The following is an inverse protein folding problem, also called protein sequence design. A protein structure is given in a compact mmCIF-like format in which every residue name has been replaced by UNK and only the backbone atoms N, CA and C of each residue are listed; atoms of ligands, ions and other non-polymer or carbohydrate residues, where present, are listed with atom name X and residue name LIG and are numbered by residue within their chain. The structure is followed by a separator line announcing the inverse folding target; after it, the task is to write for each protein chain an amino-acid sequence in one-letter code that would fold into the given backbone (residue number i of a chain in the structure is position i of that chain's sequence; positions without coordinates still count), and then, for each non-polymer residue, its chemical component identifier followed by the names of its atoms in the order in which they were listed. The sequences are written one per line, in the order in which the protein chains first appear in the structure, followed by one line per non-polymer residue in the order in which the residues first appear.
data_IF_511505817500
#
_entry.id   IF_511505817500
#
_cell.length_a   1.000
_cell.length_b   1.000
_cell.length_c   1.000
_cell.angle_alpha   90.00
_cell.angle_beta   90.00
_cell.angle_gamma   90.00
#
_symmetry.space_group_name_H-M   'P 1'
#
loop_
_entity.id
_entity.type
_entity.pdbx_description
1 polymer ?
#
# COMPACT_ATOMS: atom_id res chain seq x y z
N UNK A 1 -63.15 42.90 37.53
CA UNK A 1 -64.32 41.48 37.69
C UNK A 1 -63.18 40.73 37.00
N UNK A 2 -62.12 39.71 37.38
CA UNK A 2 -63.43 38.14 38.17
C UNK A 2 -63.53 37.70 36.32
N UNK A 3 -62.50 36.82 35.73
CA UNK A 3 -61.88 35.42 36.31
C UNK A 3 -61.26 34.70 34.86
N UNK A 4 -59.93 34.35 35.41
CA UNK A 4 -59.30 32.93 34.91
C UNK A 4 -59.67 32.19 33.78
N UNK A 5 -58.83 31.99 32.76
CA UNK A 5 -58.71 30.60 32.50
C UNK A 5 -57.10 30.06 32.35
N UNK A 6 -56.46 29.21 32.94
CA UNK A 6 -54.99 28.82 32.94
C UNK A 6 -55.05 28.13 31.75
N UNK A 7 -54.16 27.14 31.07
CA UNK A 7 -53.27 26.19 30.75
C UNK A 7 -51.59 26.71 30.23
N UNK A 8 -50.57 26.41 31.43
CA UNK A 8 -50.32 25.04 31.78
C UNK A 8 -48.92 25.09 30.12
N UNK A 9 -48.24 25.82 30.27
CA UNK A 9 -46.48 25.36 29.47
C UNK A 9 -46.01 24.86 30.77
N UNK A 10 -45.88 23.69 30.50
CA UNK A 10 -44.90 22.48 30.92
C UNK A 10 -43.38 22.10 30.57
N UNK A 11 -42.97 23.13 31.60
CA UNK A 11 -40.97 22.44 31.41
C UNK A 11 -40.33 21.55 30.01
N UNK A 12 -39.95 21.97 29.16
CA UNK A 12 -39.05 21.96 28.01
C UNK A 12 -37.71 21.61 29.12
N UNK A 13 -37.94 20.46 29.42
CA UNK A 13 -36.38 20.12 30.66
C UNK A 13 -35.81 18.86 29.64
N UNK A 14 -34.39 18.64 28.78
CA UNK A 14 -33.88 18.41 28.81
C UNK A 14 -33.92 16.74 28.21
N UNK A 15 -33.27 16.87 26.73
CA UNK A 15 -32.95 15.37 26.30
C UNK A 15 -32.09 16.28 25.34
N UNK A 16 -30.54 16.03 26.01
CA UNK A 16 -29.50 16.38 25.02
C UNK A 16 -28.73 15.27 24.71
N UNK A 17 -29.85 14.24 23.55
CA UNK A 17 -29.01 13.11 23.47
C UNK A 17 -28.08 13.38 22.84
N UNK A 18 -26.93 12.98 23.30
CA UNK A 18 -25.07 13.08 22.66
C UNK A 18 -25.50 12.41 21.36
N UNK A 19 -25.48 12.57 20.24
CA UNK A 19 -25.10 11.31 19.09
C UNK A 19 -23.33 11.99 19.16
N UNK A 20 -23.13 10.73 20.03
CA UNK A 20 -22.01 10.23 19.57
C UNK A 20 -21.75 9.06 18.35
N UNK A 21 -21.44 10.43 17.22
CA UNK A 21 -20.91 9.87 15.91
C UNK A 21 -19.86 8.92 16.11
N UNK A 22 -19.61 7.46 16.34
CA UNK A 22 -18.50 6.84 16.48
C UNK A 22 -18.37 7.04 15.01
N UNK A 23 -17.51 7.39 14.28
CA UNK A 23 -16.79 7.21 13.42
C UNK A 23 -16.62 5.85 13.13
N UNK A 24 -17.01 4.79 12.64
CA UNK A 24 -16.45 3.52 12.45
C UNK A 24 -15.67 3.97 11.09
N UNK A 25 -14.21 4.36 10.96
CA UNK A 25 -13.37 4.54 9.60
C UNK A 25 -14.24 2.95 8.91
N UNK A 26 -14.60 3.19 7.58
CA UNK A 26 -14.84 1.96 7.13
C UNK A 26 -13.64 1.52 6.43
N UNK A 27 -12.71 0.46 6.88
CA UNK A 27 -11.51 -0.02 6.88
C UNK A 27 -11.36 -0.61 5.30
N UNK A 28 -10.93 0.23 4.65
CA UNK A 28 -10.48 0.47 2.96
C UNK A 28 -9.49 -0.70 3.12
N UNK A 29 -9.84 -1.87 2.64
CA UNK A 29 -9.64 -3.19 1.94
C UNK A 29 -8.72 -2.73 0.83
N UNK A 30 -7.16 -2.91 1.64
CA UNK A 30 -5.83 -2.78 0.63
C UNK A 30 -5.60 -3.98 -0.06
N UNK A 31 -5.81 -2.94 -1.75
CA UNK A 31 -5.12 -4.19 -2.85
C UNK A 31 -3.86 -4.81 -2.23
N UNK A 32 -3.84 -5.79 -3.29
CA UNK A 32 -1.60 -6.37 -3.17
C UNK A 32 -0.97 -5.30 -3.58
N UNK A 33 -0.91 -4.35 -4.07
CA UNK A 33 0.24 -3.31 -4.57
C UNK A 33 0.04 -2.29 -2.97
N UNK A 34 -1.17 -1.81 -2.82
CA UNK A 34 -1.00 -0.84 -2.07
C UNK A 34 -0.68 -1.42 -0.28
N UNK A 35 -0.62 -2.73 -0.22
CA UNK A 35 -0.28 -3.12 0.86
C UNK A 35 1.08 -3.06 0.86
N UNK A 36 2.15 -3.11 -0.15
CA UNK A 36 3.28 -3.43 -0.26
C UNK A 36 3.93 -2.04 -0.13
N UNK A 37 2.86 -0.65 -1.71
CA UNK A 37 3.12 0.80 -0.97
C UNK A 37 3.18 1.12 -0.05
N UNK A 38 2.46 1.08 1.28
CA UNK A 38 2.19 1.25 2.35
C UNK A 38 3.33 0.64 3.67
N UNK A 39 3.82 -0.37 3.28
CA UNK A 39 4.63 -1.19 4.03
C UNK A 39 6.47 -0.80 4.16
N UNK A 40 6.27 0.18 2.34
CA UNK A 40 7.98 0.52 1.83
C UNK A 40 7.54 2.58 2.38
N UNK A 41 6.76 2.65 2.48
CA UNK A 41 6.82 4.15 3.12
C UNK A 41 6.91 4.35 4.61
N UNK A 42 6.56 3.49 4.79
CA UNK A 42 6.64 3.25 6.41
C UNK A 42 7.94 2.82 6.53
N UNK A 43 8.43 1.37 6.26
CA UNK A 43 9.93 1.05 6.64
C UNK A 43 11.02 1.25 6.08
N UNK A 44 10.65 1.72 4.58
CA UNK A 44 11.51 1.77 3.34
C UNK A 44 12.21 0.72 2.71
N UNK A 45 13.16 0.51 1.97
CA UNK A 45 14.03 -0.75 1.57
C UNK A 45 15.20 -0.57 1.70
N UNK A 46 15.91 -2.07 1.36
CA UNK A 46 17.40 -1.90 1.79
C UNK A 46 17.62 -1.79 0.26
N UNK A 47 18.93 -1.33 -0.48
CA UNK A 47 19.19 -1.07 -1.74
C UNK A 47 18.70 -1.92 -2.48
N UNK A 48 18.52 -1.75 -3.47
CA UNK A 48 18.71 -2.49 -5.00
C UNK A 48 19.48 -2.15 -5.41
N UNK A 49 20.60 -3.27 -5.70
CA UNK A 49 21.63 -2.80 -6.57
C UNK A 49 21.42 -3.76 -7.95
N UNK A 50 22.25 -3.75 -8.83
CA UNK A 50 21.77 -4.05 -10.30
C UNK A 50 22.03 -6.15 -9.95
N UNK A 51 21.36 -7.11 -10.13
CA UNK A 51 21.19 -7.94 -10.25
C UNK A 51 19.61 -8.64 -10.60
N UNK A 52 19.36 -10.01 -10.11
CA UNK A 52 18.30 -10.75 -10.78
C UNK A 52 17.61 -10.87 -9.52
N UNK A 53 16.00 -10.35 -9.22
CA UNK A 53 15.84 -10.62 -7.99
C UNK A 53 14.57 -11.89 -8.50
N UNK A 54 14.52 -13.07 -7.82
CA UNK A 54 13.62 -13.94 -8.03
C UNK A 54 12.13 -13.79 -7.09
N UNK A 55 11.75 -13.12 -6.30
CA UNK A 55 10.78 -13.24 -5.38
C UNK A 55 10.61 -11.52 -5.87
N UNK A 56 9.37 -11.23 -7.10
CA UNK A 56 9.45 -9.83 -7.26
C UNK A 56 7.86 -10.05 -7.13
N UNK A 57 6.69 -8.66 -6.79
CA UNK A 57 5.50 -8.75 -7.18
C UNK A 57 4.92 -7.91 -8.45
N UNK A 58 4.93 -8.27 -9.60
CA UNK A 58 4.50 -7.51 -10.54
C UNK A 58 2.96 -7.16 -10.13
N UNK A 59 2.90 -5.89 -10.30
CA UNK A 59 1.08 -5.37 -9.60
C UNK A 59 0.93 -4.72 -11.21
N UNK A 60 -0.44 -5.49 -11.98
CA UNK A 60 -0.67 -4.98 -13.09
C UNK A 60 -2.29 -3.87 -12.66
N UNK A 61 -2.43 -2.77 -13.09
CA UNK A 61 -3.28 -1.50 -13.35
C UNK A 61 -4.48 -1.62 -14.44
N UNK A 62 -5.29 -2.51 -14.26
CA UNK A 62 -6.89 -2.40 -15.23
C UNK A 62 -7.44 -1.34 -14.78
N UNK A 63 -7.89 -0.02 -15.11
CA UNK A 63 -8.82 0.43 -14.68
C UNK A 63 -8.59 1.04 -13.41
N UNK A 64 -9.92 0.57 -12.50
CA UNK A 64 -10.07 0.73 -11.20
C UNK A 64 -9.16 -0.64 -10.16
N UNK A 65 -9.04 -1.72 -11.04
CA UNK A 65 -8.38 -2.78 -10.28
C UNK A 65 -7.00 -3.31 -10.55
N UNK A 66 -6.46 -4.05 -8.98
CA UNK A 66 -4.95 -3.83 -9.26
C UNK A 66 -5.02 -5.67 -9.16
N UNK A 67 -4.26 -6.66 -9.79
CA UNK A 67 -3.71 -7.50 -9.98
C UNK A 67 -2.06 -8.31 -9.83
N UNK A 68 -1.63 -8.98 -9.28
CA UNK A 68 -0.33 -9.16 -8.87
C UNK A 68 0.03 -10.63 -8.89
N UNK A 69 0.92 -10.51 -9.78
CA UNK A 69 1.70 -11.91 -9.52
C UNK A 69 2.93 -12.16 -9.62
N UNK A 70 3.58 -13.13 -9.14
CA UNK A 70 4.47 -13.37 -8.88
C UNK A 70 5.75 -13.27 -10.08
N UNK A 71 7.07 -13.12 -9.59
CA UNK A 71 8.05 -12.33 -10.82
C UNK A 71 9.02 -12.81 -10.85
N UNK A 72 9.93 -12.63 -11.51
CA UNK A 72 11.66 -12.60 -11.49
C UNK A 72 11.85 -11.20 -12.37
N UNK A 73 12.77 -10.31 -11.57
CA UNK A 73 12.82 -8.97 -12.39
C UNK A 73 14.37 -9.20 -12.73
N UNK A 74 15.43 -8.44 -13.75
CA UNK A 74 16.77 -8.10 -13.79
C UNK A 74 16.95 -6.83 -13.67
N UNK A 75 17.67 -6.49 -13.03
CA UNK A 75 18.14 -4.80 -12.50
C UNK A 75 19.40 -4.48 -13.34
N UNK A 76 19.07 -3.29 -13.62
CA UNK A 76 20.63 -2.99 -14.70
C UNK A 76 20.71 -1.81 -14.40
N UNK A 77 22.07 -0.36 -13.68
CA UNK A 77 22.40 0.44 -13.42
C UNK A 77 21.05 1.09 -12.70
N UNK A 78 20.42 0.47 -11.53
CA UNK A 78 19.17 0.61 -11.25
C UNK A 78 18.08 1.34 -11.63
N UNK A 79 17.84 0.23 -13.16
CA UNK A 79 16.56 0.45 -14.24
C UNK A 79 16.49 -0.93 -14.34
N UNK A 80 14.94 -1.51 -14.55
CA UNK A 80 14.38 -2.75 -15.03
C UNK A 80 14.55 -3.00 -16.14
N UNK A 81 15.60 -4.10 -16.78
CA UNK A 81 15.68 -4.06 -17.65
C UNK A 81 15.56 -5.76 -18.31
N UNK A 82 14.68 -6.32 -17.67
CA UNK A 82 14.28 -7.71 -17.83
C UNK A 82 12.90 -7.88 -16.98
N UNK A 83 11.62 -8.74 -17.39
CA UNK A 83 10.95 -8.88 -16.56
C UNK A 83 10.34 -10.12 -16.65
N UNK A 84 10.17 -11.01 -15.98
CA UNK A 84 9.74 -12.57 -16.61
C UNK A 84 8.41 -12.80 -15.04
N UNK A 85 7.45 -13.61 -15.87
CA UNK A 85 6.39 -14.16 -14.46
C UNK A 85 6.38 -15.40 -14.33
N UNK A 86 6.09 -16.26 -13.21
CA UNK A 86 6.14 -17.37 -12.89
C UNK A 86 4.55 -17.51 -13.18
N UNK A 87 4.31 -19.30 -14.06
CA UNK A 87 3.11 -20.01 -13.67
C UNK A 87 2.49 -20.77 -12.74
N UNK A 88 1.71 -20.79 -12.31
CA UNK A 88 1.76 -22.01 -11.25
C UNK A 88 2.43 -23.47 -10.87
N UNK A 89 2.67 -23.71 -12.06
CA UNK A 89 3.68 -24.73 -12.03
C UNK A 89 4.86 -24.48 -11.84
N UNK A 90 5.55 -23.55 -11.50
CA UNK A 90 6.79 -23.02 -11.35
C UNK A 90 7.69 -22.13 -12.55
N UNK A 91 6.95 -22.89 -14.15
CA UNK A 91 7.88 -22.46 -15.07
C UNK A 91 8.04 -20.72 -15.32
N UNK A 92 8.62 -20.37 -15.68
CA UNK A 92 9.13 -18.85 -16.08
C UNK A 92 8.31 -18.52 -17.51
N UNK A 93 8.37 -17.53 -18.00
CA UNK A 93 8.08 -16.67 -18.99
C UNK A 93 8.73 -15.68 -18.82
N UNK A 94 9.16 -15.17 -20.27
CA UNK A 94 9.79 -13.74 -20.68
C UNK A 94 8.98 -12.90 -20.41
N UNK A 95 8.83 -11.76 -19.88
CA UNK A 95 7.53 -10.70 -20.59
C UNK A 95 8.39 -10.09 -21.98
N UNK A 96 7.84 -10.59 -23.54
CA UNK A 96 8.91 -10.31 -24.42
C UNK A 96 8.41 -8.57 -24.75
N UNK A 97 7.20 -7.86 -24.28
CA UNK A 97 6.67 -6.80 -24.88
C UNK A 97 7.52 -5.62 -24.15
N UNK A 98 7.67 -4.69 -25.27
CA UNK A 98 8.61 -3.72 -24.88
C UNK A 98 7.68 -2.98 -24.03
N UNK A 99 8.73 -2.32 -23.16
CA UNK A 99 8.45 -1.40 -21.91
C UNK A 99 9.31 -0.29 -21.24
N UNK A 100 8.48 0.70 -21.06
CA UNK A 100 9.28 2.08 -20.06
C UNK A 100 8.85 2.73 -19.30
N UNK A 101 9.20 3.81 -18.54
CA UNK A 101 8.24 4.74 -17.90
C UNK A 101 7.28 5.60 -18.18
N UNK A 102 6.62 6.58 -17.27
CA UNK A 102 5.75 7.18 -18.03
C UNK A 102 6.44 8.20 -19.34
N UNK A 103 8.07 8.42 -19.34
CA UNK A 103 8.45 9.54 -19.80
C UNK A 103 9.39 8.94 -21.09
N UNK A 104 9.03 7.48 -21.50
CA UNK A 104 9.74 6.73 -22.41
C UNK A 104 10.73 6.27 -22.20
N UNK A 105 11.52 6.15 -21.11
CA UNK A 105 12.46 6.06 -20.45
C UNK A 105 12.66 4.27 -19.84
N UNK A 106 14.04 3.97 -19.41
CA UNK A 106 13.81 3.44 -18.54
C UNK A 106 13.14 3.05 -17.49
N UNK A 107 12.62 2.22 -16.47
CA UNK A 107 12.06 2.44 -15.44
C UNK A 107 12.83 2.24 -13.88
N UNK A 108 13.21 3.09 -13.41
CA UNK A 108 14.17 3.42 -12.31
C UNK A 108 13.33 2.87 -11.04
N UNK A 109 14.06 2.27 -9.87
CA UNK A 109 13.43 1.82 -8.71
C UNK A 109 13.85 2.52 -7.56
N UNK A 110 12.65 3.01 -6.79
CA UNK A 110 12.69 3.58 -5.53
C UNK A 110 11.93 3.02 -4.51
N UNK A 111 12.59 3.49 -3.68
CA UNK A 111 12.02 2.80 -2.30
C UNK A 111 11.98 1.47 -2.26
N UNK A 112 11.82 0.38 -2.98
CA UNK A 112 11.22 -0.85 -3.09
C UNK A 112 11.24 -1.23 -4.62
N UNK A 113 10.20 0.21 -5.01
CA UNK A 113 9.42 -0.17 -6.04
C UNK A 113 9.72 0.56 -7.11
N UNK A 114 9.31 0.40 -8.06
CA UNK A 114 9.81 0.98 -9.73
C UNK A 114 8.91 1.65 -9.55
N UNK A 115 9.35 2.77 -10.83
CA UNK A 115 8.39 3.80 -11.50
C UNK A 115 7.27 3.02 -12.32
N UNK A 116 6.45 3.61 -12.81
CA UNK A 116 4.58 3.55 -13.59
C UNK A 116 5.68 2.65 -14.82
N UNK A 117 5.67 1.27 -15.28
CA UNK A 117 5.78 0.65 -16.53
C UNK A 117 4.89 0.64 -17.48
N UNK A 118 4.88 1.07 -18.61
CA UNK A 118 4.37 1.19 -19.55
C UNK A 118 4.49 0.09 -20.91
N UNK A 119 3.85 -0.92 -21.55
CA UNK A 119 4.37 -1.50 -22.37
C UNK A 119 3.70 -1.00 -23.72
N UNK A 120 4.07 -1.59 -24.86
CA UNK A 120 3.51 -1.34 -25.84
C UNK A 120 2.01 -1.22 -26.06
N UNK A 121 1.32 -2.44 -25.36
CA UNK A 121 -0.11 -2.38 -25.48
C UNK A 121 -1.15 -1.44 -24.49
N UNK A 122 0.05 -0.32 -24.00
CA UNK A 122 -0.39 0.42 -23.23
C UNK A 122 -1.08 -0.12 -21.43
N UNK A 123 -0.39 -1.29 -21.42
CA UNK A 123 -0.73 -1.84 -20.01
C UNK A 123 0.15 -1.00 -18.73
N UNK A 124 -0.30 -0.65 -17.95
CA UNK A 124 0.37 -0.33 -16.92
C UNK A 124 0.92 -1.36 -15.64
N UNK A 125 1.78 -1.07 -15.40
CA UNK A 125 2.34 -2.41 -13.98
C UNK A 125 3.34 -1.48 -13.32
N UNK A 126 3.31 -2.12 -12.15
CA UNK A 126 4.92 -1.76 -11.04
C UNK A 126 5.41 -3.16 -10.65
N UNK A 127 6.63 -2.83 -10.38
CA UNK A 127 7.37 -4.01 -9.95
C UNK A 127 7.68 -3.94 -8.44
N UNK A 128 7.66 -4.57 -7.65
CA UNK A 128 7.81 -4.84 -6.04
C UNK A 128 8.50 -5.63 -5.50
N UNK A 129 9.72 -5.00 -4.88
CA UNK A 129 11.12 -6.15 -4.71
C UNK A 129 11.04 -6.97 -3.01
N UNK A 130 9.68 -7.34 -3.27
CA UNK A 130 9.49 -8.12 -1.68
C UNK A 130 10.68 -8.41 -0.74
N UNK A 131 11.70 -8.93 -1.18
CA UNK A 131 12.30 -9.32 -0.08
C UNK A 131 13.40 -8.11 0.31
N UNK A 132 12.93 -6.40 -0.16
CA UNK A 132 13.54 -5.74 0.03
C UNK A 132 12.91 -4.82 1.11
N UNK A 133 11.93 -5.21 1.23
CA UNK A 133 11.25 -4.22 2.35
C UNK A 133 12.07 -4.50 3.96
N UNK A 134 12.41 -3.74 4.68
CA UNK A 134 12.97 -3.58 5.41
C UNK A 134 11.61 -4.04 6.35
N UNK A 135 12.44 -4.91 7.81
CA UNK A 135 11.49 -5.50 8.81
C UNK A 135 10.64 -4.67 9.47
N UNK A 136 9.60 -4.44 10.10
CA UNK A 136 8.93 -3.82 11.58
C UNK A 136 9.80 -3.09 12.46
N UNK A 137 10.06 -2.46 12.96
CA UNK A 137 10.92 -1.85 14.15
C UNK A 137 10.33 -2.78 14.79
N UNK A 138 11.09 -3.48 15.46
CA UNK A 138 10.93 -3.77 17.10
C UNK A 138 10.70 -3.28 17.98
N UNK A 139 10.19 -3.80 19.20
CA UNK A 139 9.67 -2.53 20.05
C UNK A 139 10.64 -2.90 21.18
N UNK A 140 11.37 -1.80 21.97
CA UNK A 140 12.18 -1.29 22.86
C UNK A 140 11.54 -2.64 24.05
N UNK A 141 12.61 -3.33 24.31
CA UNK A 141 12.21 -3.84 25.31
C UNK A 141 12.58 -3.16 26.53
N UNK A 142 11.86 -3.03 27.62
CA UNK A 142 11.78 -2.29 28.99
C UNK A 142 12.66 -2.75 29.68
N UNK A 143 13.87 -1.80 30.17
CA UNK A 143 14.42 -1.89 31.34
C UNK A 143 13.39 -1.96 32.93
N UNK A 144 13.27 -2.76 33.20
CA UNK A 144 13.22 -2.41 35.00
C UNK A 144 14.29 -2.24 36.11
N UNK A 145 13.89 -1.09 36.41
CA UNK A 145 14.73 -0.06 37.11
C UNK A 145 14.14 -0.69 38.90
N UNK A 146 15.08 -1.46 39.65
CA UNK A 146 14.48 -1.18 40.93
C UNK A 146 14.17 0.05 41.39
N UNK A 147 13.34 0.39 42.57
CA UNK A 147 12.99 1.59 43.40
C UNK A 147 14.02 1.89 44.46
N UNK A 148 14.94 1.35 44.74
CA UNK A 148 15.83 1.41 45.60
C UNK A 148 17.28 1.55 45.33
N UNK A 149 17.61 2.52 44.56
CA UNK A 149 18.43 3.20 43.68
C UNK A 149 18.42 4.38 44.45
#
# INVERSE_FOLDING_TARGET
MKKTLLLAISAFLLFSVGNTFAQEEEQKELNCFEKYDEAFKERGAYTISDNIYRNVMISFFEGKEVFCVRGKVRVENGYVSAIFYYYDDNSEELYDKKFHNLNGEPASVTNGISEMIINADREKLRVVFIDKLKPKRKKLQKMSVPDDI
#
